data_IF_953406314414
#
_entry.id   IF_953406314414
#
_cell.length_a   1.000
_cell.length_b   1.000
_cell.length_c   1.000
_cell.angle_alpha   90.00
_cell.angle_beta   90.00
_cell.angle_gamma   90.00
#
_symmetry.space_group_name_H-M   'P 1'
#
loop_
_entity.id
_entity.type
_entity.pdbx_description
1 polymer ?
#
# COMPACT_ATOMS: atom_id res chain seq x y z
N UNK A 1 13.14 -11.46 -11.08
CA UNK A 1 12.13 -11.27 -10.31
C UNK A 1 10.86 -10.64 -10.70
N UNK A 2 9.90 -10.99 -11.04
CA UNK A 2 8.91 -10.88 -11.36
C UNK A 2 7.56 -9.64 -10.38
N UNK A 3 6.85 -9.00 -11.00
CA UNK A 3 6.06 -8.25 -10.23
C UNK A 3 5.51 -9.33 -8.89
N UNK A 4 4.78 -10.33 -9.26
CA UNK A 4 4.36 -11.66 -8.59
C UNK A 4 5.49 -11.76 -7.35
N UNK A 5 6.90 -11.95 -7.36
CA UNK A 5 7.33 -12.31 -6.26
C UNK A 5 7.76 -11.09 -5.63
N UNK A 6 8.43 -9.98 -6.27
CA UNK A 6 7.56 -8.68 -5.36
C UNK A 6 6.90 -8.16 -4.90
N UNK A 7 5.65 -8.97 -4.79
CA UNK A 7 4.58 -8.56 -4.27
C UNK A 7 4.04 -9.63 -3.37
N UNK A 8 4.51 -10.64 -3.50
CA UNK A 8 4.73 -12.16 -2.57
C UNK A 8 5.72 -11.70 -1.58
N UNK A 9 7.24 -10.79 -1.66
CA UNK A 9 8.37 -10.31 -1.08
C UNK A 9 8.16 -8.94 0.03
N UNK A 10 7.21 -8.30 -0.77
CA UNK A 10 6.68 -6.97 0.11
C UNK A 10 5.49 -7.47 0.81
N UNK A 11 4.66 -8.41 0.93
CA UNK A 11 3.65 -9.23 1.22
C UNK A 11 4.36 -9.61 2.41
N UNK A 12 5.29 -10.44 2.45
CA UNK A 12 6.14 -10.97 3.30
C UNK A 12 6.90 -10.11 4.47
N UNK A 13 7.47 -8.94 3.87
CA UNK A 13 7.59 -7.85 4.71
C UNK A 13 7.44 -6.84 5.25
N UNK A 14 6.31 -6.80 5.03
CA UNK A 14 4.66 -6.00 5.24
C UNK A 14 3.14 -6.65 6.33
N UNK A 15 4.08 -7.74 6.14
CA UNK A 15 2.87 -8.80 6.99
C UNK A 15 2.80 -8.26 8.24
N UNK A 16 3.91 -7.83 9.27
CA UNK A 16 3.61 -7.62 10.65
C UNK A 16 2.82 -6.55 10.57
N UNK A 17 2.66 -5.43 9.55
CA UNK A 17 2.15 -3.70 9.46
C UNK A 17 1.23 -3.64 9.21
N UNK A 18 0.83 -4.80 7.59
CA UNK A 18 -0.46 -5.15 7.25
C UNK A 18 -1.44 -5.76 8.63
N UNK A 19 -1.00 -6.87 9.20
CA UNK A 19 -1.34 -7.39 9.83
C UNK A 19 -1.98 -6.99 11.38
N UNK A 20 -1.19 -5.65 11.29
CA UNK A 20 -1.35 -4.69 12.22
C UNK A 20 -2.48 -3.91 12.36
N UNK A 21 -2.74 -3.35 11.07
CA UNK A 21 -3.87 -2.33 10.39
C UNK A 21 -4.85 -3.15 10.38
N UNK A 22 -4.78 -4.27 9.96
CA UNK A 22 -6.07 -5.82 10.09
C UNK A 22 -6.80 -5.83 11.69
N UNK A 23 -5.67 -6.06 12.71
CA UNK A 23 -5.94 -6.32 14.23
C UNK A 23 -5.93 -5.07 14.57
N UNK A 24 -5.61 -3.85 14.08
CA UNK A 24 -5.95 -2.90 14.76
C UNK A 24 -7.14 -2.13 13.96
N UNK A 25 -8.15 -3.12 13.01
CA UNK A 25 -9.12 -3.00 12.17
C UNK A 25 -9.27 -1.57 11.66
N UNK A 26 -7.97 -1.06 10.98
CA UNK A 26 -7.71 0.26 10.23
C UNK A 26 -7.73 -0.10 9.23
N UNK A 27 -8.02 -1.31 8.68
CA UNK A 27 -7.88 -1.84 7.39
C UNK A 27 -8.61 -3.08 7.42
N UNK A 28 -9.75 -3.32 5.92
CA UNK A 28 -10.32 -4.57 6.64
C UNK A 28 -9.87 -5.49 5.27
N UNK A 29 -9.68 -7.28 5.48
CA UNK A 29 -8.90 -7.56 4.62
C UNK A 29 -8.96 -7.56 3.20
N UNK A 30 -10.28 -6.82 2.67
CA UNK A 30 -10.40 -6.74 1.48
C UNK A 30 -9.74 -5.21 0.83
N UNK A 31 -9.48 -4.13 1.84
CA UNK A 31 -9.10 -3.04 1.86
C UNK A 31 -7.51 -3.57 1.55
N UNK A 32 -6.64 -4.05 2.94
CA UNK A 32 -5.16 -4.43 2.49
C UNK A 32 -5.19 -5.64 1.00
N UNK A 33 -6.05 -6.45 0.62
CA UNK A 33 -5.91 -6.50 -0.61
C UNK A 33 -5.94 -5.74 -2.11
N UNK A 34 -6.43 -4.78 -1.79
CA UNK A 34 -6.45 -3.99 -2.80
C UNK A 34 -5.23 -3.03 -2.67
N UNK A 35 -5.02 -2.41 -1.69
CA UNK A 35 -3.32 -1.54 -1.17
C UNK A 35 -2.54 -2.39 -1.77
N UNK A 36 -2.39 -3.27 -2.14
CA UNK A 36 -1.29 -4.62 -2.59
C UNK A 36 -1.69 -5.01 -4.21
N UNK A 37 -2.33 -5.00 -4.15
CA UNK A 37 -2.88 -4.97 -5.95
C UNK A 37 -2.72 -3.60 -6.71
N UNK A 38 -2.76 -2.65 -6.04
CA UNK A 38 -2.68 -0.84 -6.39
C UNK A 38 -1.16 -1.16 -6.44
N UNK A 39 -0.40 -1.30 -5.30
CA UNK A 39 1.17 -1.22 -5.29
C UNK A 39 1.06 -1.90 -6.46
N UNK A 40 1.33 -2.98 -6.68
CA UNK A 40 1.56 -4.17 -7.71
C UNK A 40 1.71 -3.65 -9.23
N UNK A 41 0.21 -2.78 -9.17
CA UNK A 41 -0.14 -2.00 -10.21
C UNK A 41 0.47 -0.82 -10.90
N UNK A 42 0.98 0.06 -9.68
CA UNK A 42 1.95 0.90 -9.57
C UNK A 42 3.54 0.28 -10.28
N UNK A 43 4.24 -0.15 -9.52
CA UNK A 43 5.74 -1.05 -9.32
C UNK A 43 5.64 -1.15 -11.10
N UNK A 44 4.94 -1.93 -12.09
CA UNK A 44 4.71 -2.66 -13.09
C UNK A 44 4.66 -1.34 -13.92
N UNK A 45 3.92 -0.35 -14.00
CA UNK A 45 3.63 0.72 -14.18
C UNK A 45 4.78 1.54 -14.56
N UNK A 46 5.56 1.14 -13.51
CA UNK A 46 7.01 2.29 -12.74
C UNK A 46 8.29 1.60 -13.61
N UNK A 47 7.90 0.36 -13.38
CA UNK A 47 9.32 -0.54 -13.96
C UNK A 47 9.00 -0.77 -15.42
N UNK A 48 7.99 -0.52 -16.25
CA UNK A 48 7.48 -0.45 -17.70
C UNK A 48 8.86 0.52 -18.46
N UNK A 49 9.43 0.12 -19.71
CA UNK A 49 10.54 1.00 -20.17
C UNK A 49 10.18 2.13 -20.69
N UNK A 50 8.36 2.19 -20.62
CA UNK A 50 7.77 3.45 -20.97
C UNK A 50 7.21 4.09 -20.19
N UNK A 51 7.75 3.85 -18.69
CA UNK A 51 7.30 4.97 -17.82
C UNK A 51 7.73 6.81 -17.91
N UNK A 52 6.39 7.21 -17.45
CA UNK A 52 6.26 8.44 -17.58
C UNK A 52 6.66 8.74 -16.02
N UNK A 53 7.48 10.59 -16.18
CA UNK A 53 7.27 10.97 -14.92
C UNK A 53 6.21 11.21 -13.85
N UNK A 54 5.24 11.66 -14.71
CA UNK A 54 3.83 11.28 -13.92
C UNK A 54 3.41 10.24 -13.55
N UNK A 55 3.94 9.17 -13.71
CA UNK A 55 3.46 7.88 -13.20
C UNK A 55 4.15 7.85 -12.24
N UNK A 56 5.23 8.21 -11.73
CA UNK A 56 5.90 8.36 -10.15
C UNK A 56 5.16 9.13 -9.67
N UNK A 57 4.77 10.26 -9.91
CA UNK A 57 4.44 11.48 -9.35
C UNK A 57 2.61 10.77 -8.92
N UNK A 58 2.10 10.26 -9.90
CA UNK A 58 0.77 9.50 -9.21
C UNK A 58 1.22 8.45 -8.55
N UNK A 59 2.16 7.72 -8.42
CA UNK A 59 2.24 6.97 -7.59
C UNK A 59 2.63 7.11 -5.91
N UNK A 60 3.73 8.37 -5.83
CA UNK A 60 3.52 9.37 -4.72
C UNK A 60 2.39 9.67 -4.06
N UNK A 61 1.32 10.59 -4.66
CA UNK A 61 0.15 11.10 -4.38
C UNK A 61 -0.59 10.13 -3.98
N UNK A 62 -0.69 8.73 -4.69
CA UNK A 62 -1.52 7.58 -3.96
C UNK A 62 -0.88 7.05 -2.37
N UNK A 63 0.45 7.16 -2.39
CA UNK A 63 0.87 6.77 -1.67
C UNK A 63 0.99 7.58 -0.04
N UNK A 64 0.99 9.20 -0.55
CA UNK A 64 0.74 9.85 0.49
C UNK A 64 -1.08 10.09 0.61
N UNK A 65 -1.75 10.23 -0.50
CA UNK A 65 -3.37 9.57 0.23
C UNK A 65 -3.51 8.38 0.93
N UNK A 66 -2.91 7.61 1.08
CA UNK A 66 -3.08 5.92 2.19
C UNK A 66 -2.73 6.27 3.02
N UNK A 67 -1.28 7.02 3.32
CA UNK A 67 -0.63 7.77 4.80
C UNK A 67 -2.17 8.18 5.51
N UNK A 68 -2.41 9.68 4.70
CA UNK A 68 -3.69 10.62 5.08
C UNK A 68 -4.85 9.77 5.56
N UNK A 69 -5.35 8.47 5.11
CA UNK A 69 -6.41 7.81 5.02
C UNK A 69 -5.82 6.78 6.73
N UNK A 70 -4.80 6.23 6.62
CA UNK A 70 -4.74 5.50 7.75
C UNK A 70 -4.00 6.49 9.18
N UNK A 71 -3.69 7.35 9.01
CA UNK A 71 -3.69 8.65 10.01
C UNK A 71 -5.20 9.02 10.27
N UNK A 72 -6.20 9.01 9.84
CA UNK A 72 -7.40 9.97 9.69
C UNK A 72 -8.38 8.66 10.74
N UNK A 73 -8.23 6.92 9.93
CA UNK A 73 -8.83 6.54 11.21
C UNK A 73 -7.79 5.84 12.18
N UNK A 74 -6.94 5.99 12.49
CA UNK A 74 -5.62 5.62 14.03
C UNK A 74 -6.77 6.80 14.43
N UNK A 75 -6.65 8.13 14.02
CA UNK A 75 -7.03 9.41 15.14
C UNK A 75 -8.43 9.20 15.38
N UNK A 76 -9.56 8.39 14.64
CA UNK A 76 -10.88 8.33 14.65
C UNK A 76 -11.36 7.23 16.05
N UNK A 77 -10.29 5.78 15.54
CA UNK A 77 -10.10 4.90 16.64
C UNK A 77 -9.65 5.05 18.19
N UNK A 78 -9.17 6.09 18.25
CA UNK A 78 -7.91 6.53 19.57
C UNK A 78 -7.32 5.24 20.14
N UNK A 79 -6.71 4.93 19.00
CA UNK A 79 -5.37 3.82 19.07
C UNK A 79 -4.28 4.97 19.42
N UNK A 80 -4.47 5.31 20.67
CA UNK A 80 -3.13 6.08 21.65
C UNK A 80 -1.85 5.24 20.86
N UNK A 81 -1.31 6.02 20.50
CA UNK A 81 0.50 5.66 20.21
C UNK A 81 1.14 5.53 21.62
#
# INVERSE_FOLDING_TARGET
>A
MSVAEKARFYLERSVPQLREWEEKEIFTKDEIRTIVQKRSDFEHRILAPRSKPDDFSAYAKWEHSLETLRAKRCKRMKIGH
#
